data_IF_964839937638
#
_entry.id   IF_964839937638
#
_cell.length_a   1.000
_cell.length_b   1.000
_cell.length_c   1.000
_cell.angle_alpha   90.00
_cell.angle_beta   90.00
_cell.angle_gamma   90.00
#
_symmetry.space_group_name_H-M   'P 1'
#
loop_
_entity.id
_entity.type
_entity.pdbx_description
1 polymer ?
#
# COMPACT_ATOMS: atom_id res chain seq x y z
N UNK A 1 8.88 -2.02 10.61
CA UNK A 1 8.52 -1.26 10.00
C UNK A 1 6.74 -0.91 9.99
N UNK A 2 6.03 0.05 9.56
CA UNK A 2 4.60 -0.64 9.62
C UNK A 2 3.84 -0.59 8.12
N UNK A 3 2.59 -1.25 8.63
CA UNK A 3 1.92 -1.23 7.26
C UNK A 3 1.21 -0.11 6.56
N UNK A 4 1.85 0.43 5.77
CA UNK A 4 0.86 1.63 5.07
C UNK A 4 -0.23 1.53 4.93
N UNK A 5 -1.13 0.61 5.24
CA UNK A 5 -2.76 0.70 4.87
C UNK A 5 -2.88 0.42 6.14
N UNK A 6 -2.42 -0.24 7.12
CA UNK A 6 -2.98 -0.89 8.18
C UNK A 6 -2.48 -0.17 9.49
N UNK A 7 -1.38 -0.03 9.42
CA UNK A 7 -0.61 0.57 10.55
C UNK A 7 -0.23 -0.04 11.26
N UNK A 8 -0.35 -1.94 11.14
CA UNK A 8 0.16 -2.94 11.78
C UNK A 8 1.53 -3.06 11.24
N UNK A 9 2.15 -4.31 11.96
CA UNK A 9 3.72 -4.88 11.84
C UNK A 9 3.56 -5.32 9.91
N UNK A 10 4.74 -4.85 9.58
CA UNK A 10 5.41 -5.40 8.18
C UNK A 10 6.58 -4.85 7.90
N UNK A 11 7.38 -5.89 7.36
CA UNK A 11 8.45 -6.07 6.59
C UNK A 11 8.34 -4.65 5.77
N UNK A 12 9.77 -4.57 5.58
CA UNK A 12 10.29 -3.55 4.20
C UNK A 12 10.86 -4.22 3.55
N UNK A 13 10.43 -4.49 2.08
CA UNK A 13 11.14 -4.93 1.46
C UNK A 13 11.97 -3.93 0.75
N UNK A 14 13.34 -4.29 0.31
CA UNK A 14 14.46 -3.33 -0.32
C UNK A 14 14.18 -3.32 -1.81
N UNK A 15 13.32 -2.51 -2.66
CA UNK A 15 12.73 -2.70 -3.44
C UNK A 15 13.22 -1.34 -4.55
N UNK A 16 13.60 -0.95 -5.80
CA UNK A 16 13.95 -0.48 -6.77
C UNK A 16 13.38 0.95 -6.51
N UNK A 17 14.52 2.04 -6.66
CA UNK A 17 14.40 3.51 -6.81
C UNK A 17 12.84 3.85 -6.92
N UNK A 18 11.76 4.75 -6.36
CA UNK A 18 10.86 5.07 -6.25
C UNK A 18 9.31 4.44 -5.51
N UNK A 19 9.49 3.13 -4.89
CA UNK A 19 9.12 2.49 -4.69
C UNK A 19 9.04 2.11 -3.27
N UNK A 20 8.01 2.20 -1.99
CA UNK A 20 7.82 1.17 -1.25
C UNK A 20 7.24 0.15 -1.02
N UNK A 21 7.56 -1.56 -0.53
CA UNK A 21 7.30 -2.40 -1.07
C UNK A 21 7.19 -2.67 0.60
N UNK A 22 5.97 -3.09 0.88
CA UNK A 22 5.54 -3.94 2.27
C UNK A 22 5.53 -5.16 2.38
N UNK A 23 5.41 -6.20 3.22
CA UNK A 23 4.56 -6.96 3.70
C UNK A 23 3.93 -7.18 4.88
N UNK A 24 3.05 -7.47 4.65
CA UNK A 24 2.37 -7.49 5.99
C UNK A 24 1.06 -8.58 5.90
N UNK A 25 1.52 -9.17 7.39
CA UNK A 25 0.71 -10.69 7.57
C UNK A 25 -0.72 -10.49 7.73
N UNK A 26 -1.31 -9.00 7.32
CA UNK A 26 -2.85 -8.70 7.00
C UNK A 26 -3.05 -8.69 5.71
N UNK A 27 -2.23 -7.76 5.23
CA UNK A 27 -2.69 -6.91 3.63
C UNK A 27 -1.82 -7.95 3.23
N UNK A 28 -0.69 -8.60 3.50
CA UNK A 28 0.21 -9.35 1.98
C UNK A 28 0.82 -8.11 1.49
N UNK A 29 1.26 -8.68 0.58
CA UNK A 29 2.84 -7.65 -0.09
C UNK A 29 1.76 -6.88 -1.07
N UNK A 30 2.42 -5.73 -1.46
CA UNK A 30 2.48 -4.52 -2.18
C UNK A 30 3.34 -3.62 -2.43
N UNK A 31 3.26 -2.70 -3.32
CA UNK A 31 4.34 -1.86 -3.39
C UNK A 31 3.44 -0.65 -3.43
N UNK A 32 3.90 0.67 -2.79
CA UNK A 32 2.97 2.01 -3.26
C UNK A 32 3.85 3.07 -3.75
N UNK A 33 3.82 3.85 -4.49
CA UNK A 33 4.63 4.71 -5.03
C UNK A 33 5.51 5.77 -4.31
N UNK A 34 6.31 6.28 -3.66
CA UNK A 34 7.14 7.06 -2.83
C UNK A 34 6.20 8.31 -3.18
N UNK A 35 5.89 8.86 -4.21
CA UNK A 35 5.24 9.91 -4.46
C UNK A 35 3.61 10.11 -4.08
N UNK A 36 3.05 9.11 -3.53
CA UNK A 36 1.85 8.65 -2.82
C UNK A 36 1.99 8.83 -1.47
N UNK A 37 2.75 8.11 -1.34
CA UNK A 37 3.71 7.92 0.20
C UNK A 37 3.47 9.36 0.62
N UNK A 38 4.17 10.28 -0.09
CA UNK A 38 4.86 11.72 0.71
C UNK A 38 3.13 12.32 0.97
N UNK A 39 2.38 12.42 -0.59
CA UNK A 39 1.32 12.91 -0.53
C UNK A 39 0.27 12.99 0.35
N UNK A 40 0.04 11.48 1.09
CA UNK A 40 -0.72 11.09 2.07
C UNK A 40 -0.43 11.69 3.15
N UNK A 41 0.64 11.36 3.42
CA UNK A 41 1.61 12.25 4.36
C UNK A 41 1.23 13.32 4.40
N UNK A 42 1.50 14.19 3.62
CA UNK A 42 0.99 15.37 3.27
C UNK A 42 -0.30 16.16 3.45
N UNK A 43 -1.33 15.50 3.35
CA UNK A 43 -2.69 15.83 3.47
C UNK A 43 -3.20 15.27 4.70
N UNK A 44 -2.55 14.25 5.34
CA UNK A 44 -3.31 13.56 6.28
C UNK A 44 -4.25 12.47 5.91
N UNK A 45 -3.83 11.81 5.04
CA UNK A 45 -4.91 11.05 4.76
C UNK A 45 -4.45 9.65 4.58
N UNK A 46 -5.45 8.20 4.74
CA UNK A 46 -5.01 7.20 4.92
C UNK A 46 -5.73 6.21 3.85
N UNK A 47 -5.47 5.20 3.74
CA UNK A 47 -6.07 4.31 3.25
C UNK A 47 -7.52 3.71 3.33
N UNK A 48 -8.49 3.31 3.46
CA UNK A 48 -9.56 2.76 3.39
C UNK A 48 -9.24 1.45 3.77
N UNK A 49 -9.07 0.76 4.68
CA UNK A 49 -8.03 -0.58 4.88
C UNK A 49 -9.08 -1.93 4.36
N UNK A 50 -10.31 -1.13 4.37
CA UNK A 50 -11.48 -2.69 4.02
C UNK A 50 -11.32 -2.64 2.47
N UNK A 51 -11.41 -1.73 1.97
CA UNK A 51 -11.55 -1.60 0.26
C UNK A 51 -10.20 -2.25 -0.31
N UNK A 52 -9.17 -1.56 0.37
CA UNK A 52 -7.79 -1.63 -0.17
C UNK A 52 -7.24 -3.16 0.00
N UNK A 53 -8.05 -3.88 0.96
CA UNK A 53 -7.50 -5.51 1.08
C UNK A 53 -8.54 -6.11 0.08
N UNK A 54 -9.94 -5.45 -0.43
CA UNK A 54 -10.81 -6.30 -1.27
C UNK A 54 -9.47 -5.74 -2.79
N UNK A 55 -9.22 -4.72 -2.67
CA UNK A 55 -8.37 -4.77 -3.96
C UNK A 55 -7.21 -5.62 -4.50
N UNK A 56 -6.52 -5.27 -3.30
CA UNK A 56 -5.76 -6.06 -3.20
C UNK A 56 -5.88 -7.79 -4.08
N UNK A 57 -6.61 -8.33 -3.28
CA UNK A 57 -7.38 -9.62 -3.37
C UNK A 57 -7.16 -9.88 -4.35
N UNK A 58 -8.43 -8.92 -5.67
CA UNK A 58 -8.61 -9.10 -6.84
C UNK A 58 -7.16 -9.57 -7.53
N UNK A 59 -5.61 -7.93 -7.38
CA UNK A 59 -5.05 -7.74 -7.85
C UNK A 59 -4.20 -9.07 -8.34
N UNK A 60 -3.90 -9.73 -6.77
CA UNK A 60 -3.36 -11.10 -6.45
C UNK A 60 -2.91 -11.99 -7.64
N UNK A 61 -4.57 -12.36 -8.18
CA UNK A 61 -4.58 -12.92 -9.22
C UNK A 61 -3.95 -13.07 -10.53
N UNK A 62 -3.43 -11.67 -10.43
CA UNK A 62 -2.55 -11.77 -11.65
C UNK A 62 -1.45 -10.98 -11.90
N UNK A 63 -0.59 -10.11 -10.70
CA UNK A 63 0.61 -10.01 -10.12
C UNK A 63 0.76 -10.08 -8.24
N UNK A 64 1.75 -10.65 -8.15
CA UNK A 64 2.32 -10.87 -7.31
C UNK A 64 2.77 -9.86 -6.29
N UNK A 65 3.24 -8.85 -6.88
CA UNK A 65 3.21 -7.61 -5.70
C UNK A 65 2.27 -6.45 -6.46
N UNK A 66 0.93 -6.31 -5.99
CA UNK A 66 0.16 -5.07 -6.54
C UNK A 66 0.68 -4.08 -6.18
N UNK A 67 0.72 -2.94 -7.73
CA UNK A 67 1.46 -1.16 -7.16
C UNK A 67 0.42 -0.43 -7.05
N UNK A 68 0.26 0.54 -5.93
CA UNK A 68 -0.69 1.37 -5.34
C UNK A 68 -0.20 2.59 -6.17
N UNK A 69 -0.91 3.36 -6.92
CA UNK A 69 -0.29 4.53 -6.92
C UNK A 69 -2.02 6.15 -6.78
N UNK A 70 -1.90 6.86 -6.63
CA UNK A 70 -2.78 7.50 -6.86
C UNK A 70 -3.90 7.39 -7.33
N UNK A 71 -4.37 6.98 -8.33
CA UNK A 71 -5.33 6.60 -9.31
C UNK A 71 -6.04 5.18 -8.16
N UNK A 72 -5.34 4.10 -8.04
CA UNK A 72 -5.85 2.88 -6.91
C UNK A 72 -5.97 3.09 -5.40
N UNK A 73 -5.54 4.54 -5.33
CA UNK A 73 -5.46 4.75 -3.54
C UNK A 73 -6.86 4.85 -2.89
N UNK A 74 -7.83 4.34 -2.55
CA UNK A 74 -8.79 4.11 -1.85
C UNK A 74 -9.11 4.81 -0.93
N UNK A 75 -8.84 6.09 -0.87
CA UNK A 75 -8.82 6.70 0.65
C UNK A 75 -10.00 6.88 1.46
N UNK A 76 -9.68 7.36 2.68
CA UNK A 76 -10.92 7.80 3.40
C UNK A 76 -11.37 9.38 3.25
N UNK A 77 -12.47 9.60 3.21
CA UNK A 77 -12.90 10.79 3.51
C UNK A 77 -12.02 11.81 3.99
#
# INVERSE_FOLDING_TARGET
MSCLICAGDADTIENQAGWEERSCGRCGRYRVSQSLVLTLMEQGQIFDTVKMRQWLDTQRMTVESPSIEIHEALLLP
#
